data_IF_080866086389
#
_entry.id   IF_080866086389
#
_cell.length_a   1.000
_cell.length_b   1.000
_cell.length_c   1.000
_cell.angle_alpha   90.00
_cell.angle_beta   90.00
_cell.angle_gamma   90.00
#
_symmetry.space_group_name_H-M   'P 1'
#
loop_
_entity.id
_entity.type
_entity.pdbx_description
1 polymer ?
#
# COMPACT_ATOMS: atom_id res chain seq x y z
N UNK A 1 -36.89 43.33 -24.67
CA UNK A 1 -36.83 41.45 -25.55
C UNK A 1 -35.52 41.21 -25.47
N UNK A 2 -34.06 41.96 -25.06
CA UNK A 2 -32.95 41.73 -24.68
C UNK A 2 -32.83 41.68 -23.23
N UNK A 3 -33.57 41.81 -22.21
CA UNK A 3 -33.18 41.06 -20.72
C UNK A 3 -32.98 40.05 -20.73
N UNK A 4 -33.96 39.03 -21.47
CA UNK A 4 -34.51 37.78 -20.93
C UNK A 4 -33.25 36.44 -21.87
N UNK A 5 -32.08 37.13 -22.66
CA UNK A 5 -30.97 36.35 -23.04
C UNK A 5 -30.05 36.48 -22.42
N UNK A 6 -29.61 37.51 -21.75
CA UNK A 6 -28.67 38.10 -20.60
C UNK A 6 -29.14 37.12 -19.15
N UNK A 7 -30.23 36.88 -18.23
CA UNK A 7 -30.72 36.34 -17.72
C UNK A 7 -30.05 34.35 -18.22
N UNK A 8 -30.41 34.18 -19.24
CA UNK A 8 -30.26 32.86 -19.83
C UNK A 8 -29.24 32.83 -19.92
N UNK A 9 -28.31 33.41 -20.22
CA UNK A 9 -26.49 33.69 -20.56
C UNK A 9 -25.57 33.44 -19.44
N UNK A 10 -26.04 33.90 -18.48
CA UNK A 10 -25.76 34.42 -17.04
C UNK A 10 -26.04 32.76 -16.48
N UNK A 11 -27.10 32.31 -16.37
CA UNK A 11 -27.38 31.09 -15.90
C UNK A 11 -26.70 29.58 -16.71
N UNK A 12 -26.22 29.80 -17.80
CA UNK A 12 -25.42 28.77 -18.89
C UNK A 12 -24.02 28.89 -17.83
N UNK A 13 -23.38 30.45 -18.13
CA UNK A 13 -22.04 30.40 -17.74
C UNK A 13 -21.94 30.05 -16.58
N UNK A 14 -22.89 29.97 -15.61
CA UNK A 14 -22.81 29.61 -13.97
C UNK A 14 -22.67 28.21 -13.90
N UNK A 15 -23.94 27.18 -14.99
CA UNK A 15 -23.75 25.41 -14.90
C UNK A 15 -22.19 25.48 -15.63
N UNK A 16 -21.68 26.04 -16.92
CA UNK A 16 -20.42 25.94 -16.85
C UNK A 16 -19.51 25.98 -15.91
N UNK A 17 -19.48 26.51 -15.34
CA UNK A 17 -18.40 27.23 -14.65
C UNK A 17 -18.51 25.90 -13.20
N UNK A 18 -19.85 25.67 -12.87
CA UNK A 18 -19.87 24.42 -11.68
C UNK A 18 -19.41 22.79 -12.26
N UNK A 19 -19.28 22.68 -13.40
CA UNK A 19 -19.40 21.44 -14.25
C UNK A 19 -17.76 21.82 -14.37
N UNK A 20 -17.04 22.45 -14.54
CA UNK A 20 -15.41 22.92 -14.85
C UNK A 20 -14.77 22.70 -13.14
N UNK A 21 -15.42 23.08 -11.99
CA UNK A 21 -15.26 23.01 -10.50
C UNK A 21 -15.27 21.47 -10.07
N UNK A 22 -15.97 20.48 -10.94
CA UNK A 22 -16.07 18.75 -10.75
C UNK A 22 -14.54 17.97 -11.11
N UNK A 23 -13.80 18.58 -11.70
CA UNK A 23 -12.94 18.00 -12.51
C UNK A 23 -11.26 17.86 -11.72
N UNK A 24 -11.08 18.46 -10.70
CA UNK A 24 -10.16 18.84 -9.93
C UNK A 24 -9.92 18.08 -8.73
N UNK A 25 -11.24 16.74 -8.64
CA UNK A 25 -11.87 15.67 -7.28
C UNK A 25 -11.23 14.67 -7.50
N UNK A 26 -9.94 14.19 -8.03
CA UNK A 26 -9.79 13.08 -7.48
C UNK A 26 -8.12 12.20 -8.10
N UNK A 27 -7.38 13.03 -6.99
CA UNK A 27 -6.05 12.18 -6.99
C UNK A 27 -5.27 11.90 -5.47
N UNK A 28 -6.07 11.33 -4.79
CA UNK A 28 -5.52 10.79 -3.17
C UNK A 28 -4.79 9.66 -3.24
N UNK A 29 -3.38 10.21 -3.48
CA UNK A 29 -2.57 9.02 -3.38
C UNK A 29 -2.53 8.68 -2.17
N UNK A 30 -2.27 7.45 -1.97
CA UNK A 30 -2.57 6.88 -1.00
C UNK A 30 -0.83 6.50 -0.40
N UNK A 31 -0.40 7.28 0.64
CA UNK A 31 0.61 7.55 1.15
C UNK A 31 1.00 6.68 2.29
N UNK A 32 1.74 5.28 2.11
CA UNK A 32 1.95 4.62 3.35
C UNK A 32 3.26 5.22 4.22
N UNK A 33 3.03 4.89 5.71
CA UNK A 33 3.78 5.44 6.63
C UNK A 33 4.41 4.09 7.42
N UNK A 34 4.16 2.96 6.60
CA UNK A 34 4.51 1.46 6.86
C UNK A 34 4.73 0.64 5.76
N UNK A 35 5.38 -0.57 5.79
CA UNK A 35 5.65 -1.16 4.61
C UNK A 35 4.17 -2.00 4.58
N UNK A 36 3.81 -2.24 3.83
CA UNK A 36 2.38 -2.87 3.55
C UNK A 36 2.20 -4.22 2.80
N UNK A 37 2.69 -4.94 3.34
CA UNK A 37 2.90 -6.58 2.77
C UNK A 37 1.12 -7.17 2.65
N UNK A 38 0.69 -7.26 1.17
CA UNK A 38 -0.61 -7.77 1.03
C UNK A 38 -0.38 -9.40 0.42
N UNK A 39 -0.49 -10.21 1.22
CA UNK A 39 -0.66 -11.29 0.39
C UNK A 39 -1.97 -11.97 -0.39
N UNK A 40 -1.93 -12.54 -1.62
CA UNK A 40 -2.98 -12.28 -2.31
C UNK A 40 -2.30 -14.05 -3.00
N UNK A 41 -3.67 -14.65 -3.46
CA UNK A 41 -3.58 -15.99 -4.17
C UNK A 41 -2.32 -16.71 -4.97
N UNK A 42 -1.92 -15.68 -5.39
CA UNK A 42 -0.73 -16.11 -6.48
C UNK A 42 0.18 -15.04 -6.37
N UNK A 43 0.72 -14.30 -5.68
CA UNK A 43 1.45 -13.24 -5.65
C UNK A 43 1.31 -12.09 -4.26
N UNK A 44 2.28 -11.72 -4.20
CA UNK A 44 2.50 -10.40 -3.08
C UNK A 44 2.63 -9.22 -3.70
N UNK A 45 1.82 -8.17 -3.01
CA UNK A 45 2.05 -6.90 -3.44
C UNK A 45 2.17 -6.40 -2.05
N UNK A 46 3.26 -4.97 -2.58
CA UNK A 46 4.17 -4.57 -0.96
C UNK A 46 4.11 -3.37 -1.71
N UNK A 47 3.06 -2.03 -0.55
CA UNK A 47 3.13 -0.98 -0.45
C UNK A 47 4.90 -0.59 0.22
N UNK A 48 5.21 0.34 -0.09
CA UNK A 48 6.36 1.04 0.42
C UNK A 48 6.71 2.26 1.03
N UNK A 49 6.83 2.91 2.04
CA UNK A 49 6.96 3.67 3.06
C UNK A 49 7.36 4.89 2.29
N UNK A 50 6.07 5.66 1.66
CA UNK A 50 7.48 7.15 1.40
C UNK A 50 8.26 8.35 2.32
N UNK A 51 8.34 7.81 3.56
CA UNK A 51 9.24 8.23 4.43
C UNK A 51 9.42 7.52 5.37
N UNK A 52 10.67 7.57 6.10
CA UNK A 52 11.71 6.33 6.86
C UNK A 52 11.61 6.96 8.08
N UNK A 53 10.89 7.11 9.19
CA UNK A 53 11.60 7.04 10.22
C UNK A 53 12.20 5.87 10.93
N UNK A 54 13.02 6.53 12.39
CA UNK A 54 13.79 5.14 12.55
C UNK A 54 12.96 4.22 13.37
N UNK A 55 11.93 4.22 13.67
CA UNK A 55 10.95 3.09 13.59
C UNK A 55 10.13 2.65 12.31
N UNK A 56 9.79 1.64 11.92
CA UNK A 56 8.58 1.68 10.94
C UNK A 56 7.78 0.29 11.25
N UNK A 57 6.98 0.37 11.02
CA UNK A 57 5.71 -0.67 10.78
C UNK A 57 5.75 -1.56 9.71
N UNK A 58 5.98 -3.14 9.94
CA UNK A 58 5.20 -4.16 8.52
C UNK A 58 3.87 -4.77 9.54
N UNK A 59 3.15 -4.18 8.13
CA UNK A 59 1.54 -4.38 7.90
C UNK A 59 1.76 -5.49 7.38
N UNK A 60 1.33 -6.25 7.35
CA UNK A 60 1.12 -7.85 7.02
C UNK A 60 -0.43 -8.09 6.74
N UNK A 61 -1.07 -7.78 5.51
CA UNK A 61 -2.69 -8.11 5.20
C UNK A 61 -2.80 -9.25 4.16
N UNK A 62 -3.62 -10.30 4.97
CA UNK A 62 -3.37 -11.71 4.40
C UNK A 62 -4.89 -11.75 3.50
N UNK A 63 -5.46 -11.43 2.34
CA UNK A 63 -6.25 -11.61 1.09
C UNK A 63 -6.53 -12.28 0.98
N UNK A 64 -5.97 -13.54 1.15
CA UNK A 64 -6.01 -15.20 0.93
C UNK A 64 -6.98 -15.91 1.79
N UNK A 65 -7.43 -17.27 1.64
CA UNK A 65 -8.48 -17.74 2.07
C UNK A 65 -7.64 -18.82 3.32
N UNK A 66 -6.24 -18.98 3.25
CA UNK A 66 -5.49 -20.23 4.58
C UNK A 66 -4.75 -18.62 4.93
N UNK A 67 -4.69 -19.42 6.67
CA UNK A 67 -3.98 -18.66 7.57
C UNK A 67 -2.31 -18.58 6.86
N UNK A 68 -1.63 -17.28 7.22
CA UNK A 68 -0.21 -17.08 7.19
C UNK A 68 0.64 -16.67 7.96
N UNK A 69 1.33 -17.66 8.07
CA UNK A 69 2.32 -17.29 9.12
C UNK A 69 3.75 -16.87 8.19
N UNK A 70 4.68 -15.99 8.81
CA UNK A 70 5.77 -15.74 8.21
C UNK A 70 6.49 -15.16 9.37
N UNK A 71 7.63 -15.32 8.94
CA UNK A 71 8.65 -14.01 9.54
C UNK A 71 9.37 -12.53 8.88
N UNK A 72 9.83 -11.99 9.68
CA UNK A 72 10.43 -10.58 9.09
C UNK A 72 12.46 -10.94 9.38
N UNK A 73 13.21 -10.71 8.52
CA UNK A 73 14.34 -11.33 8.89
C UNK A 73 14.91 -10.34 7.62
N UNK A 74 16.19 -9.72 8.74
CA UNK A 74 17.27 -8.93 8.27
C UNK A 74 18.65 -9.09 8.00
N UNK A 75 19.52 -8.58 7.07
CA UNK A 75 20.25 -8.98 6.22
C UNK A 75 20.51 -11.00 6.05
N UNK A 76 19.46 -11.62 5.75
CA UNK A 76 18.98 -12.76 5.75
C UNK A 76 19.55 -13.50 6.91
N UNK A 77 19.54 -13.53 8.08
CA UNK A 77 19.64 -13.84 9.20
C UNK A 77 19.38 -14.03 10.32
N UNK A 78 19.06 -12.52 10.76
CA UNK A 78 18.73 -12.43 12.05
C UNK A 78 17.03 -12.53 11.78
N UNK A 79 16.19 -13.68 12.96
CA UNK A 79 14.77 -13.26 12.87
C UNK A 79 14.62 -12.12 13.67
N UNK A 80 13.96 -11.35 13.21
CA UNK A 80 13.49 -9.83 14.01
C UNK A 80 11.87 -10.34 14.78
N UNK A 81 11.27 -10.66 13.76
CA UNK A 81 9.49 -11.52 14.55
C UNK A 81 9.44 -12.46 13.92
N UNK A 82 7.80 -13.25 14.30
CA UNK A 82 7.25 -14.13 13.46
C UNK A 82 5.75 -13.42 14.08
N UNK A 83 4.94 -13.55 12.80
CA UNK A 83 3.84 -13.42 13.15
C UNK A 83 2.94 -14.37 12.10
N UNK A 84 1.26 -14.34 12.47
CA UNK A 84 0.38 -15.21 12.00
C UNK A 84 -0.55 -14.18 11.96
N UNK A 85 -1.42 -14.44 10.54
CA UNK A 85 -2.31 -13.69 9.87
C UNK A 85 -3.41 -14.26 10.01
N UNK A 86 -4.41 -14.42 10.25
CA UNK A 86 -5.95 -15.01 10.06
C UNK A 86 -6.07 -14.82 8.70
N UNK A 87 -7.19 -15.45 7.87
CA UNK A 87 -7.50 -15.01 6.30
C UNK A 87 -8.72 -13.62 6.63
N UNK A 88 -8.43 -12.81 5.41
CA UNK A 88 -9.02 -11.32 5.70
C UNK A 88 -8.83 -10.64 6.88
N UNK A 89 -7.83 -10.77 7.81
CA UNK A 89 -7.24 -9.64 8.50
C UNK A 89 -5.65 -9.52 8.27
N UNK A 90 -5.54 -8.41 9.05
CA UNK A 90 -4.04 -7.67 9.04
C UNK A 90 -3.39 -7.86 10.51
N UNK A 91 -2.25 -7.97 10.21
CA UNK A 91 -1.19 -7.82 11.33
C UNK A 91 -0.16 -6.92 11.32
N UNK A 92 0.32 -6.49 12.38
CA UNK A 92 1.28 -5.09 12.35
C UNK A 92 2.58 -5.99 13.48
N UNK A 93 3.59 -5.70 12.70
CA UNK A 93 5.03 -5.63 13.76
C UNK A 93 5.92 -4.23 13.77
N UNK A 94 6.26 -3.73 14.44
CA UNK A 94 7.17 -2.83 14.90
C UNK A 94 8.38 -3.14 15.09
N UNK A 95 9.56 -2.58 13.86
CA UNK A 95 11.08 -2.73 14.02
C UNK A 95 12.06 -1.37 13.44
N UNK A 96 12.62 -1.19 14.40
CA UNK A 96 14.22 -0.82 14.21
C UNK A 96 14.19 -0.80 13.01
N UNK A 97 14.30 0.62 11.58
CA UNK A 97 14.60 0.70 10.71
C UNK A 97 16.08 1.16 10.38
N UNK A 98 17.06 0.19 9.36
CA UNK A 98 18.37 1.30 9.28
C UNK A 98 18.18 0.98 7.87
N UNK A 99 18.59 1.99 6.81
CA UNK A 99 18.72 2.42 5.34
C UNK A 99 20.44 1.09 5.12
N UNK A 100 20.82 1.09 5.81
CA UNK A 100 22.36 0.47 5.86
C UNK A 100 21.89 -1.61 5.21
N UNK A 101 21.05 -1.59 5.77
CA UNK A 101 20.78 -3.34 5.90
C UNK A 101 19.27 -3.72 4.98
N UNK A 102 18.87 -4.97 5.27
CA UNK A 102 18.57 -5.48 4.16
C UNK A 102 17.25 -5.95 5.05
N UNK A 103 15.58 -6.03 4.83
CA UNK A 103 14.87 -6.28 5.30
C UNK A 103 13.89 -7.26 3.84
N UNK A 104 13.69 -8.47 4.67
CA UNK A 104 13.21 -9.52 4.23
C UNK A 104 11.59 -9.80 5.08
N UNK A 105 10.19 -9.83 4.17
CA UNK A 105 9.43 -10.63 4.97
C UNK A 105 9.30 -12.05 4.03
N UNK A 106 9.65 -13.22 4.82
CA UNK A 106 9.41 -14.48 4.55
C UNK A 106 8.19 -15.18 4.87
N UNK A 107 7.58 -15.40 3.85
CA UNK A 107 6.16 -16.66 4.21
C UNK A 107 6.62 -18.03 4.77
N UNK A 108 6.31 -18.32 5.45
CA UNK A 108 6.53 -20.02 6.14
C UNK A 108 5.35 -20.68 5.92
N UNK A 109 4.40 -20.17 5.73
CA UNK A 109 3.07 -21.21 5.72
C UNK A 109 1.71 -19.91 5.28
N UNK A 110 0.91 -20.28 3.85
CA UNK A 110 1.57 -21.14 2.77
C UNK A 110 3.52 -20.76 2.38
N UNK A 111 3.92 -21.42 2.08
CA UNK A 111 5.75 -21.24 1.50
C UNK A 111 5.65 -20.52 0.38
N UNK A 112 6.04 -19.69 -0.06
CA UNK A 112 6.57 -18.73 -0.72
C UNK A 112 8.03 -17.68 -0.92
N UNK A 113 8.02 -17.19 -1.95
CA UNK A 113 9.38 -16.78 -2.00
C UNK A 113 9.75 -15.63 -1.20
N UNK A 114 11.40 -14.84 -0.96
CA UNK A 114 11.28 -13.76 0.37
C UNK A 114 10.69 -12.48 -0.69
N UNK A 115 9.97 -12.14 0.16
CA UNK A 115 9.81 -10.58 -0.31
C UNK A 115 10.79 -9.66 0.80
N UNK A 116 11.24 -8.75 -0.70
CA UNK A 116 12.30 -8.25 -0.33
C UNK A 116 11.64 -6.65 0.41
N UNK A 117 12.12 -5.63 1.31
CA UNK A 117 11.50 -4.88 2.16
C UNK A 117 12.26 -3.53 1.01
N UNK A 118 11.90 -3.51 0.35
CA UNK A 118 12.49 -2.34 -0.73
C UNK A 118 11.72 -0.23 -0.80
N UNK A 119 12.55 0.15 -0.16
CA UNK A 119 11.97 1.45 0.32
C UNK A 119 12.34 2.34 -0.92
N UNK A 120 11.35 3.28 -1.19
CA UNK A 120 11.01 4.33 -2.59
C UNK A 120 10.37 3.71 -3.23
N UNK A 121 10.16 2.87 -3.57
CA UNK A 121 8.99 2.24 -4.35
C UNK A 121 7.89 2.16 -4.17
N UNK A 122 7.22 3.20 -5.12
CA UNK A 122 5.46 3.79 -4.69
C UNK A 122 4.58 1.96 -4.51
N UNK A 123 4.80 0.48 -5.23
CA UNK A 123 4.59 -0.43 -5.19
C UNK A 123 5.07 -1.27 -6.04
N UNK A 124 5.71 -2.60 -5.94
CA UNK A 124 5.92 -3.56 -6.14
C UNK A 124 4.79 -4.89 -6.23
N UNK A 125 5.14 -5.66 -7.19
CA UNK A 125 4.59 -7.51 -7.05
C UNK A 125 5.26 -8.28 -7.28
N UNK A 126 5.23 -9.22 -6.22
CA UNK A 126 6.06 -10.53 -6.39
C UNK A 126 5.52 -11.42 -6.20
N UNK A 127 5.96 -11.99 -7.97
CA UNK A 127 4.79 -13.46 -8.43
C UNK A 127 5.27 -14.59 -7.35
N UNK A 128 4.62 -15.45 -7.88
CA UNK A 128 5.17 -16.99 -7.63
C UNK A 128 6.30 -17.56 -8.40
N UNK A 129 7.00 -17.72 -7.85
CA UNK A 129 8.31 -18.33 -8.52
C UNK A 129 7.91 -19.89 -9.42
N UNK A 130 7.79 -19.64 -10.67
CA UNK A 130 7.50 -20.65 -11.97
C UNK A 130 8.48 -22.14 -11.47
#
# INVERSE_FOLDING_TARGET
>A
MYDSYIGVFIRDLILFILLFLSVTASHAYEKADAFIVEALSGYYKVLSPVTINKKISLIVVNKTLHKLRGKLQRNGQEDLAFLTTAPGKSTSIEFEFDKSKKYHFIPLSPAFQEVELKIGEKSYEVPAQR
#
